data_IF_187282569675
#
_entry.id   IF_187282569675
#
_cell.length_a   1.000
_cell.length_b   1.000
_cell.length_c   1.000
_cell.angle_alpha   90.00
_cell.angle_beta   90.00
_cell.angle_gamma   90.00
#
_symmetry.space_group_name_H-M   'P 1'
#
loop_
_entity.id
_entity.type
_entity.pdbx_description
1 polymer ?
#
# COMPACT_ATOMS: atom_id res chain seq x y z
N UNK A 1 24.10 1.05 14.15
CA UNK A 1 23.71 1.81 13.12
C UNK A 1 22.39 3.02 13.46
N UNK A 2 21.98 3.70 12.25
CA UNK A 2 21.10 4.65 12.90
C UNK A 2 20.22 4.73 11.81
N UNK A 3 19.16 5.70 12.52
CA UNK A 3 17.52 5.58 12.12
C UNK A 3 17.91 6.91 10.63
N UNK A 4 16.87 6.85 10.07
CA UNK A 4 16.73 7.97 8.92
C UNK A 4 16.73 9.55 10.27
N UNK A 5 17.62 10.69 9.70
CA UNK A 5 16.54 11.84 10.67
C UNK A 5 15.12 12.06 10.49
N UNK A 6 14.70 12.44 11.15
CA UNK A 6 12.90 13.00 11.29
C UNK A 6 13.09 13.74 9.85
N UNK A 7 11.88 14.00 9.02
CA UNK A 7 12.22 14.89 7.84
C UNK A 7 10.75 14.67 7.08
N UNK A 8 10.74 15.61 6.28
CA UNK A 8 9.04 15.96 5.69
C UNK A 8 9.27 15.47 4.40
N UNK A 9 8.38 14.53 3.93
CA UNK A 9 8.04 13.88 2.23
C UNK A 9 7.15 15.69 1.89
N UNK A 10 7.64 16.14 0.77
CA UNK A 10 6.66 16.76 0.06
C UNK A 10 5.64 15.70 -1.08
N UNK A 11 4.23 15.50 -0.83
CA UNK A 11 3.72 15.03 -1.89
C UNK A 11 3.81 15.24 -3.12
N UNK A 12 3.99 16.11 -3.39
CA UNK A 12 4.52 17.29 -4.64
C UNK A 12 5.69 16.49 -5.19
N UNK A 13 6.60 15.95 -4.90
CA UNK A 13 8.13 15.86 -4.97
C UNK A 13 8.64 14.26 -5.28
N UNK A 14 7.03 13.46 -4.59
CA UNK A 14 7.31 12.42 -4.67
C UNK A 14 7.15 11.36 -6.08
N UNK A 15 7.82 10.65 -6.33
CA UNK A 15 7.56 9.99 -7.73
C UNK A 15 7.48 8.26 -7.34
N UNK A 16 6.13 8.16 -8.05
CA UNK A 16 5.62 7.01 -7.78
C UNK A 16 5.88 6.08 -8.83
N UNK A 17 6.42 4.52 -8.33
CA UNK A 17 6.80 3.56 -9.26
C UNK A 17 6.29 2.38 -9.28
N UNK A 18 5.98 2.02 -10.75
CA UNK A 18 5.11 1.22 -10.67
C UNK A 18 5.22 0.00 -10.22
N UNK A 19 4.25 -0.68 -9.76
CA UNK A 19 4.44 -2.23 -9.12
C UNK A 19 4.20 -3.62 -9.58
N UNK A 20 5.12 -3.99 -9.96
CA UNK A 20 5.30 -5.39 -10.39
C UNK A 20 4.91 -5.39 -11.57
N UNK A 21 3.95 -6.69 -12.12
CA UNK A 21 3.45 -6.74 -13.41
C UNK A 21 2.36 -5.88 -13.41
N UNK A 22 1.68 -5.02 -12.33
CA UNK A 22 0.73 -4.80 -12.62
C UNK A 22 0.87 -3.00 -13.08
N UNK A 23 2.05 -2.72 -13.29
CA UNK A 23 3.08 -0.96 -13.61
C UNK A 23 1.36 0.21 -14.04
N UNK A 24 0.96 -0.82 -14.82
CA UNK A 24 -0.24 -0.27 -15.91
C UNK A 24 -1.46 0.43 -14.70
N UNK A 25 -1.64 -0.22 -14.19
CA UNK A 25 -2.81 -0.75 -13.03
C UNK A 25 -2.52 0.61 -11.35
N UNK A 26 -1.10 0.39 -11.33
CA UNK A 26 -0.60 0.24 -9.76
C UNK A 26 0.54 1.04 -9.52
N UNK A 27 0.76 2.23 -8.76
CA UNK A 27 2.22 2.44 -8.59
C UNK A 27 2.18 3.27 -7.37
N UNK A 28 3.38 3.08 -6.74
CA UNK A 28 3.31 3.09 -5.15
C UNK A 28 5.11 4.50 -5.12
N UNK A 29 5.31 4.88 -4.03
CA UNK A 29 5.88 5.54 -3.28
C UNK A 29 5.82 5.55 -1.77
N UNK A 30 7.32 4.76 -1.67
CA UNK A 30 7.54 4.80 -0.12
C UNK A 30 8.29 5.58 0.42
N UNK A 31 7.78 5.74 1.38
CA UNK A 31 8.38 7.53 2.72
C UNK A 31 9.33 6.47 3.60
N UNK A 32 8.78 5.66 3.89
CA UNK A 32 9.87 5.21 5.37
C UNK A 32 10.44 3.62 5.31
N UNK A 33 10.47 2.62 5.32
CA UNK A 33 10.96 1.51 5.73
C UNK A 33 12.31 0.91 6.23
N UNK A 34 12.52 -0.15 5.65
CA UNK A 34 13.58 -1.10 6.32
C UNK A 34 14.96 -0.30 6.05
N UNK A 35 14.89 0.81 4.69
CA UNK A 35 16.14 1.11 4.43
C UNK A 35 16.35 2.32 5.68
N UNK A 36 15.25 2.32 6.38
CA UNK A 36 15.41 3.73 7.46
C UNK A 36 15.89 2.83 8.95
N UNK A 37 16.15 1.65 8.60
CA UNK A 37 15.92 0.70 9.97
C UNK A 37 14.70 0.45 10.78
N UNK A 38 13.78 0.63 10.18
CA UNK A 38 12.68 0.71 10.77
C UNK A 38 11.68 -0.42 10.34
N UNK A 39 11.12 -1.13 11.37
CA UNK A 39 10.20 -2.05 11.18
C UNK A 39 9.12 -2.09 10.80
N UNK A 40 8.31 -0.73 10.64
CA UNK A 40 7.42 0.05 9.67
C UNK A 40 8.01 0.62 8.08
N UNK A 41 6.82 0.38 7.71
CA UNK A 41 6.77 0.91 5.94
C UNK A 41 5.17 1.74 5.97
N UNK A 42 5.63 2.30 4.93
CA UNK A 42 4.50 3.81 4.64
C UNK A 42 5.03 4.65 3.76
N UNK A 43 3.89 4.64 2.85
CA UNK A 43 3.73 5.18 1.59
C UNK A 43 2.81 5.97 1.01
N UNK A 44 2.84 5.99 0.22
CA UNK A 44 1.13 6.36 -1.12
C UNK A 44 1.24 5.63 -2.26
N UNK A 45 0.19 4.87 -2.83
CA UNK A 45 -0.36 4.41 -3.67
C UNK A 45 -1.05 4.74 -4.57
N UNK A 46 -1.07 4.79 -5.97
CA UNK A 46 -2.36 5.52 -6.63
C UNK A 46 -2.60 4.02 -7.58
N UNK A 47 -4.40 3.97 -7.79
CA UNK A 47 -4.74 2.89 -8.40
C UNK A 47 -5.60 3.59 -9.72
N UNK A 48 -5.43 3.05 -11.06
CA UNK A 48 -5.94 3.66 -11.92
C UNK A 48 -6.74 2.50 -12.82
N UNK A 49 -8.03 2.40 -12.85
CA UNK A 49 -8.83 1.39 -13.77
C UNK A 49 -7.65 0.24 -13.24
N UNK A 50 -7.52 -0.12 -11.75
CA UNK A 50 -7.44 -1.08 -11.42
C UNK A 50 -7.78 -2.04 -10.84
N UNK A 51 -8.04 -3.86 -11.19
CA UNK A 51 -8.31 -4.21 -10.82
C UNK A 51 -7.50 -5.97 -10.92
N UNK A 52 -6.39 -6.37 -9.70
CA UNK A 52 -5.52 -7.96 -9.90
C UNK A 52 -5.56 -8.40 -8.29
N UNK A 53 -5.23 -9.40 -7.97
CA UNK A 53 -4.96 -10.22 -7.15
C UNK A 53 -3.98 -10.10 -6.31
N UNK A 54 -3.99 -10.09 -5.19
CA UNK A 54 -2.69 -10.13 -3.95
C UNK A 54 -3.13 -11.12 -3.08
N UNK A 55 -1.67 -11.47 -1.91
CA UNK A 55 -2.17 -11.93 -1.10
C UNK A 55 -0.88 -10.73 -0.10
N UNK A 56 -1.39 -10.78 0.92
CA UNK A 56 -0.79 -9.77 1.81
C UNK A 56 0.45 -10.62 2.69
N UNK A 57 1.33 -9.96 2.33
CA UNK A 57 2.45 -10.65 3.14
C UNK A 57 3.49 -10.14 4.59
N UNK A 58 2.10 -9.04 4.72
CA UNK A 58 2.59 -8.35 6.26
C UNK A 58 1.04 -7.60 6.46
N UNK A 59 1.35 -7.61 7.53
CA UNK A 59 -0.09 -7.02 8.40
C UNK A 59 -0.27 -5.25 7.56
N UNK A 60 -1.42 -4.88 7.22
CA UNK A 60 -1.58 -3.69 6.30
C UNK A 60 -2.40 -2.92 6.86
N UNK A 61 -2.58 -1.52 7.04
CA UNK A 61 -3.91 -0.27 6.66
C UNK A 61 -3.61 0.48 5.90
N UNK A 62 -4.82 0.31 5.26
CA UNK A 62 -4.34 1.05 4.14
C UNK A 62 -5.60 2.33 4.26
N UNK A 63 -5.71 3.72 3.67
CA UNK A 63 -6.47 4.82 4.12
C UNK A 63 -6.56 5.83 2.78
N UNK A 64 -7.99 5.80 2.33
CA UNK A 64 -8.08 6.07 0.68
C UNK A 64 -8.41 7.95 1.42
N UNK A 65 -7.24 8.39 0.36
CA UNK A 65 -7.02 9.86 0.40
C UNK A 65 -7.84 10.53 -0.46
N UNK A 66 -8.10 9.69 -1.94
CA UNK A 66 -8.61 10.24 -2.78
C UNK A 66 -9.69 8.95 -3.59
N UNK A 67 -11.15 9.27 -3.92
CA UNK A 67 -11.42 8.38 -4.92
C UNK A 67 -12.21 7.38 -3.85
N UNK A 68 -12.07 5.72 -4.54
CA UNK A 68 -13.01 4.70 -3.57
C UNK A 68 -11.62 3.18 -4.14
N UNK A 69 -11.74 3.07 -2.60
CA UNK A 69 -10.97 1.75 -3.26
C UNK A 69 -11.79 0.35 -2.64
N UNK A 70 -12.02 -0.46 -3.46
CA UNK A 70 -12.59 -1.48 -3.31
C UNK A 70 -11.96 -2.74 -3.11
N UNK A 71 -11.78 -3.74 -1.97
CA UNK A 71 -11.31 -5.01 -1.67
C UNK A 71 -12.20 -6.37 -1.78
N UNK A 72 -12.04 -7.15 -2.62
CA UNK A 72 -12.97 -8.68 -2.58
C UNK A 72 -12.09 -9.61 -1.30
N UNK A 73 -12.74 -9.90 -0.60
CA UNK A 73 -11.92 -10.79 0.25
C UNK A 73 -13.62 -12.04 0.56
N UNK A 74 -12.87 -13.23 0.71
CA UNK A 74 -13.97 -14.06 1.41
C UNK A 74 -15.10 -14.03 0.99
N UNK A 75 -15.20 -13.71 -0.61
CA UNK A 75 -16.60 -13.94 -1.27
C UNK A 75 -17.42 -12.13 -1.01
N UNK A 76 -17.00 -11.26 0.16
CA UNK A 76 -17.20 -10.16 0.43
C UNK A 76 -16.66 -8.98 -0.34
N UNK A 77 -17.09 -8.27 -0.17
CA UNK A 77 -16.48 -6.97 -1.04
C UNK A 77 -16.34 -5.41 -0.24
N UNK A 78 -15.37 -5.09 0.65
CA UNK A 78 -14.85 -4.13 1.39
C UNK A 78 -14.69 -3.20 0.65
N UNK A 79 -16.05 -1.83 0.27
CA UNK A 79 -15.50 -0.45 -0.63
C UNK A 79 -15.23 0.45 0.70
N UNK A 80 -13.87 1.51 0.51
CA UNK A 80 -13.49 2.51 1.61
C UNK A 80 -13.83 3.70 0.28
N UNK A 81 -13.80 4.72 0.82
CA UNK A 81 -14.10 6.15 0.29
C UNK A 81 -13.26 6.76 1.05
N UNK A 82 -13.40 7.88 1.07
CA UNK A 82 -11.96 9.29 1.35
C UNK A 82 -12.04 9.23 2.37
N UNK A 83 -10.92 8.74 3.25
CA UNK A 83 -10.56 9.02 4.50
C UNK A 83 -11.24 7.76 5.31
N UNK A 84 -11.64 6.89 4.77
CA UNK A 84 -12.21 5.56 5.52
C UNK A 84 -10.26 5.05 5.15
N UNK A 85 -10.59 3.45 6.10
CA UNK A 85 -9.39 2.43 6.20
C UNK A 85 -9.92 1.46 6.38
N UNK A 86 -8.84 0.35 5.31
CA UNK A 86 -9.27 -1.16 5.45
C UNK A 86 -8.05 -1.54 5.92
N UNK A 87 -8.09 -2.55 7.10
CA UNK A 87 -7.22 -3.30 7.78
C UNK A 87 -7.12 -4.84 7.42
N UNK A 88 -6.07 -5.17 6.72
CA UNK A 88 -5.85 -6.40 6.42
C UNK A 88 -4.55 -7.37 6.84
N UNK A 89 -4.78 -8.03 7.58
CA UNK A 89 -3.83 -9.00 8.13
C UNK A 89 -3.23 -9.30 7.45
N UNK A 90 -1.86 -10.08 7.87
CA UNK A 90 -0.87 -10.91 6.85
C UNK A 90 -1.20 -12.38 6.14
N UNK A 91 -1.50 -12.66 4.96
CA UNK A 91 -1.76 -13.98 5.13
C UNK A 91 -3.35 -14.07 4.04
N UNK A 92 -3.73 -12.05 4.48
CA UNK A 92 -5.20 -12.45 3.81
C UNK A 92 -4.89 -12.61 1.85
N UNK A 93 -5.83 -13.18 0.98
CA UNK A 93 -6.01 -13.14 0.18
C UNK A 93 -7.10 -12.50 -1.06
N UNK A 94 -6.98 -11.36 -1.44
CA UNK A 94 -7.81 -10.18 -1.95
C UNK A 94 -7.06 -10.04 -3.00
N UNK A 95 -8.70 -9.27 -3.59
CA UNK A 95 -8.55 -8.89 -4.98
C UNK A 95 -8.85 -7.03 -4.83
N UNK A 96 -7.82 -6.65 -5.28
CA UNK A 96 -8.06 -5.08 -5.29
C UNK A 96 -8.91 -4.62 -6.48
N UNK A 97 -9.54 -3.07 -6.21
CA UNK A 97 -10.38 -3.08 -7.60
C UNK A 97 -10.01 -1.86 -7.11
N UNK A 98 -10.08 -0.69 -8.26
CA UNK A 98 -10.70 0.92 -8.25
C UNK A 98 -10.39 1.21 -9.54
N UNK A 99 -11.51 2.37 -10.21
CA UNK A 99 -11.36 3.20 -11.04
C UNK A 99 -10.44 4.31 -10.99
N UNK A 100 -9.95 4.53 -9.53
CA UNK A 100 -9.12 5.70 -9.63
C UNK A 100 -9.24 6.19 -8.13
N UNK A 101 -7.91 5.70 -7.09
CA UNK A 101 -7.87 6.24 -5.74
C UNK A 101 -6.22 6.20 -5.37
N UNK A 102 -6.49 7.28 -4.60
CA UNK A 102 -4.79 7.69 -4.09
C UNK A 102 -5.00 7.06 -2.52
N UNK A 103 -4.31 6.35 -1.80
CA UNK A 103 -3.93 5.53 -0.76
C UNK A 103 -2.97 5.75 0.07
N UNK A 104 -2.71 5.87 1.61
CA UNK A 104 -1.96 5.99 1.99
C UNK A 104 -1.82 4.35 2.69
N UNK A 105 -0.49 3.68 2.76
CA UNK A 105 -0.35 2.37 3.23
C UNK A 105 0.41 2.56 4.24
N UNK A 106 0.56 1.72 5.45
CA UNK A 106 1.48 1.35 6.40
C UNK A 106 1.62 -0.12 6.59
N UNK A 107 2.25 -0.94 6.85
CA UNK A 107 2.83 -2.42 6.77
C UNK A 107 3.81 -2.65 7.59
N UNK A 108 4.05 -3.99 8.25
CA UNK A 108 4.70 -4.52 8.99
C UNK A 108 4.67 -5.82 9.12
N UNK A 109 5.97 -6.65 8.93
CA UNK A 109 7.81 -5.69 8.27
C UNK A 109 7.73 -5.24 7.42
N UNK A 110 8.74 -4.03 8.09
CA UNK A 110 8.87 -3.52 6.36
C UNK A 110 9.47 -4.48 5.59
N UNK A 111 10.54 -4.95 5.99
CA UNK A 111 11.40 -6.34 5.66
C UNK A 111 10.92 -7.50 4.92
N UNK A 112 9.23 -7.70 4.74
CA UNK A 112 8.34 -8.56 4.24
C UNK A 112 9.39 -9.75 3.37
N UNK A 113 9.65 -9.14 2.53
CA UNK A 113 10.27 -9.32 1.15
C UNK A 113 11.31 -10.53 1.17
N UNK A 114 12.03 -10.12 2.65
CA UNK A 114 13.49 -10.70 2.78
C UNK A 114 12.74 -11.98 3.53
N UNK A 115 11.65 -12.55 4.08
CA UNK A 115 11.19 -13.27 4.37
C UNK A 115 10.39 -14.09 3.05
N UNK A 116 10.07 -13.95 2.00
CA UNK A 116 9.47 -14.88 1.58
C UNK A 116 10.07 -15.97 0.64
N UNK A 117 9.56 -17.01 0.28
CA UNK A 117 10.17 -17.99 0.08
C UNK A 117 9.53 -18.46 -0.81
#
# INVERSE_FOLDING_TARGET
MNKSLPRVHRFANLQFQPRFEYGDQAAATQVCGAEDMSELASGYGRLTNARFPWTIKYDEILIVLEGELTVHVNGESLTAGQFDSIWLPKGTSVEYEAENALIVYAIHPANWAEHEN
#
